data_IF_361124502018
#
_entry.id   IF_361124502018
#
_cell.length_a   1.000
_cell.length_b   1.000
_cell.length_c   1.000
_cell.angle_alpha   90.00
_cell.angle_beta   90.00
_cell.angle_gamma   90.00
#
_symmetry.space_group_name_H-M   'P 1'
#
loop_
_entity.id
_entity.type
_entity.pdbx_description
1 polymer ?
#
# COMPACT_ATOMS: atom_id res chain seq x y z
N UNK A 1 8.56 29.78 -8.60
CA UNK A 1 7.60 29.69 -7.22
C UNK A 1 6.47 29.54 -6.90
N UNK A 2 5.97 30.03 -8.04
CA UNK A 2 4.40 29.92 -7.73
C UNK A 2 3.77 28.71 -8.60
N UNK A 3 3.73 28.18 -9.43
CA UNK A 3 3.66 27.01 -10.05
C UNK A 3 3.36 25.92 -9.88
N UNK A 4 4.38 25.60 -9.07
CA UNK A 4 4.49 24.16 -8.12
C UNK A 4 3.02 24.06 -7.01
N UNK A 5 2.94 25.35 -6.05
CA UNK A 5 1.78 25.51 -5.44
C UNK A 5 0.68 25.36 -5.79
N UNK A 6 0.18 26.24 -7.34
CA UNK A 6 -0.83 25.98 -7.83
C UNK A 6 -1.11 24.25 -8.23
N UNK A 7 0.20 23.87 -8.57
CA UNK A 7 -0.35 22.21 -8.97
C UNK A 7 -0.53 21.39 -7.90
N UNK A 8 -0.02 21.72 -6.62
CA UNK A 8 -0.71 21.06 -5.35
C UNK A 8 -2.38 21.25 -4.93
N UNK A 9 -2.52 22.82 -4.99
CA UNK A 9 -3.99 22.99 -5.02
C UNK A 9 -4.64 22.45 -6.12
N UNK A 10 -3.90 22.41 -7.54
CA UNK A 10 -5.25 21.62 -8.50
C UNK A 10 -5.32 20.39 -8.36
N UNK A 11 -4.01 19.32 -7.44
CA UNK A 11 -4.25 18.16 -7.40
C UNK A 11 -5.25 17.77 -5.94
N UNK A 12 -5.72 19.09 -5.25
CA UNK A 12 -6.19 18.75 -4.05
C UNK A 12 -5.48 17.87 -2.89
N UNK A 13 -3.90 18.03 -3.21
CA UNK A 13 -2.97 17.57 -2.08
C UNK A 13 -3.12 18.93 -0.83
N UNK A 14 -3.82 18.09 0.14
CA UNK A 14 -3.46 18.95 1.37
C UNK A 14 -2.01 19.05 1.55
N UNK A 15 -1.15 20.24 1.87
CA UNK A 15 -0.23 20.52 2.41
C UNK A 15 0.65 19.34 3.61
N UNK A 16 -0.52 19.04 4.23
CA UNK A 16 -0.22 18.38 5.92
C UNK A 16 -0.04 16.70 5.24
N UNK A 17 -0.61 16.20 4.13
CA UNK A 17 0.09 14.47 3.81
C UNK A 17 0.94 14.82 2.82
N UNK A 18 1.68 16.18 2.33
CA UNK A 18 2.87 16.10 1.76
C UNK A 18 3.88 15.97 2.43
N UNK A 19 3.97 16.64 3.59
CA UNK A 19 4.91 16.66 4.59
C UNK A 19 5.06 15.40 5.08
N UNK A 20 4.13 14.89 5.79
CA UNK A 20 4.17 13.57 6.17
C UNK A 20 4.46 12.38 5.19
N UNK A 21 3.84 12.36 3.88
CA UNK A 21 4.58 11.77 2.46
C UNK A 21 6.36 11.94 2.42
N UNK A 22 6.92 13.37 2.53
CA UNK A 22 8.20 13.36 2.37
C UNK A 22 8.91 13.01 3.60
N UNK A 23 8.65 13.13 5.11
CA UNK A 23 8.85 12.75 5.99
C UNK A 23 9.04 10.85 6.16
N UNK A 24 7.80 10.64 5.36
CA UNK A 24 7.57 9.15 5.39
C UNK A 24 8.56 8.40 4.74
N UNK A 25 8.70 8.95 3.32
CA UNK A 25 9.46 8.21 2.20
C UNK A 25 10.86 7.72 2.48
N UNK A 26 11.85 8.77 3.14
CA UNK A 26 12.75 8.32 3.25
C UNK A 26 13.18 7.67 4.50
N UNK A 27 12.03 7.46 5.67
CA UNK A 27 11.27 6.29 6.48
C UNK A 27 11.11 4.63 5.81
N UNK A 28 11.04 4.58 4.85
CA UNK A 28 10.26 3.52 4.11
C UNK A 28 11.22 3.20 3.52
N UNK A 29 12.11 3.99 2.98
CA UNK A 29 13.44 3.48 2.11
C UNK A 29 14.58 3.55 3.11
N UNK A 30 14.72 3.57 4.42
CA UNK A 30 15.40 3.17 4.83
C UNK A 30 15.08 2.11 5.63
N UNK A 31 14.07 1.28 6.14
CA UNK A 31 13.64 0.51 6.20
C UNK A 31 13.86 -0.90 5.29
N UNK A 32 13.26 -0.58 4.07
CA UNK A 32 13.33 -1.04 3.13
C UNK A 32 14.69 -1.83 2.73
N UNK A 33 15.75 -0.59 3.08
CA UNK A 33 17.05 -0.75 2.31
C UNK A 33 17.68 -1.76 3.46
N UNK A 34 17.52 -1.78 4.71
CA UNK A 34 18.21 -2.00 6.17
C UNK A 34 17.40 -3.50 6.20
N UNK A 35 16.23 -4.07 5.06
CA UNK A 35 15.52 -5.50 5.50
C UNK A 35 15.84 -6.19 4.57
N UNK A 36 16.41 -5.58 3.56
CA UNK A 36 17.25 -6.14 2.24
C UNK A 36 18.37 -6.57 2.49
N UNK A 37 19.12 -5.39 3.44
CA UNK A 37 20.91 -5.81 3.56
C UNK A 37 20.34 -6.76 4.40
N UNK A 38 19.83 -6.90 5.76
CA UNK A 38 19.22 -8.12 6.59
C UNK A 38 19.40 -9.59 5.43
N UNK A 39 18.38 -9.05 4.37
CA UNK A 39 18.05 -10.44 3.57
C UNK A 39 18.77 -10.64 2.99
N UNK A 40 20.60 -10.68 3.01
CA UNK A 40 21.67 -10.92 2.09
C UNK A 40 21.25 -10.34 0.44
N UNK A 41 20.22 -9.22 0.63
CA UNK A 41 19.84 -9.29 -1.36
C UNK A 41 18.72 -10.36 -1.56
N UNK A 42 18.57 -11.15 -0.66
CA UNK A 42 16.83 -12.03 -1.12
C UNK A 42 15.85 -11.26 -0.80
N UNK A 43 15.44 -10.67 -1.85
CA UNK A 43 13.91 -10.48 -2.16
C UNK A 43 12.99 -10.90 -1.83
N UNK A 44 13.13 -12.78 -1.69
CA UNK A 44 11.60 -13.51 -1.36
C UNK A 44 11.72 -13.65 -0.33
N UNK A 45 12.66 -12.90 0.85
CA UNK A 45 12.57 -12.87 2.08
C UNK A 45 11.14 -11.71 2.40
N UNK A 46 11.00 -10.72 1.80
CA UNK A 46 10.24 -9.79 1.93
C UNK A 46 8.79 -10.42 1.65
N UNK A 47 8.28 -11.61 1.11
CA UNK A 47 7.40 -12.33 0.53
C UNK A 47 7.24 -13.87 1.38
N UNK A 48 8.28 -14.17 1.92
CA UNK A 48 8.51 -16.07 2.51
C UNK A 48 8.43 -15.62 3.74
N UNK A 49 8.76 -14.04 4.56
CA UNK A 49 8.58 -14.38 6.16
C UNK A 49 7.16 -14.43 6.55
N UNK A 50 7.14 -15.10 7.67
CA UNK A 50 5.39 -15.93 7.82
C UNK A 50 4.56 -14.65 8.51
N UNK A 51 5.78 -13.59 8.73
CA UNK A 51 4.58 -12.48 8.95
C UNK A 51 4.13 -11.45 7.94
N UNK A 52 5.31 -11.50 6.75
CA UNK A 52 4.62 -10.58 5.82
C UNK A 52 3.56 -11.20 5.60
N UNK A 53 3.84 -12.75 5.13
CA UNK A 53 2.99 -13.17 4.32
C UNK A 53 1.41 -13.47 4.93
N UNK A 54 1.36 -13.29 6.54
CA UNK A 54 -0.36 -13.37 6.80
C UNK A 54 -0.86 -11.88 6.54
N UNK A 55 0.03 -11.01 6.73
CA UNK A 55 -0.20 -9.28 6.44
C UNK A 55 -0.74 -9.23 4.57
N UNK A 56 -0.01 -10.23 3.87
CA UNK A 56 -0.24 -9.80 2.05
C UNK A 56 -1.93 -11.24 2.42
N UNK A 57 -1.78 -11.88 2.63
CA UNK A 57 -2.76 -12.36 2.63
C UNK A 57 -4.27 -12.23 3.22
N UNK A 58 -4.20 -11.26 4.28
CA UNK A 58 -5.40 -10.69 4.88
C UNK A 58 -5.33 -9.35 3.77
N UNK A 59 -4.44 -8.66 3.39
CA UNK A 59 -4.78 -7.53 2.29
C UNK A 59 -5.44 -7.96 1.47
N UNK A 60 -5.19 -9.32 1.13
CA UNK A 60 -5.70 -9.29 -0.74
C UNK A 60 -7.39 -10.06 0.36
N UNK A 61 -7.62 -10.98 1.09
CA UNK A 61 -8.98 -10.76 1.30
C UNK A 61 -10.12 -9.93 2.13
N UNK A 62 -8.99 -8.66 2.07
CA UNK A 62 -9.92 -7.39 2.63
C UNK A 62 -10.20 -6.35 1.24
N UNK A 63 -9.44 -6.37 0.51
CA UNK A 63 -9.82 -6.37 -1.26
C UNK A 63 -10.61 -7.20 -1.72
N UNK A 64 -10.24 -8.52 -2.04
CA UNK A 64 -11.03 -9.54 -2.53
C UNK A 64 -12.50 -9.93 -1.52
N UNK A 65 -12.72 -9.47 -1.02
CA UNK A 65 -14.26 -9.85 0.03
C UNK A 65 -15.44 -9.22 -0.48
N UNK A 66 -15.54 -7.51 -0.67
CA UNK A 66 -16.50 -6.98 -1.53
C UNK A 66 -17.01 -7.34 -2.73
N UNK A 67 -15.80 -8.04 -3.39
CA UNK A 67 -16.39 -8.30 -4.92
C UNK A 67 -17.23 -9.39 -4.94
N UNK A 68 -16.07 -10.63 -4.12
CA UNK A 68 -16.71 -12.13 -3.29
C UNK A 68 -18.27 -11.88 -3.47
N UNK A 69 -18.18 -11.38 -2.01
CA UNK A 69 -19.90 -10.79 -1.28
C UNK A 69 -21.07 -10.58 -2.70
N UNK A 70 -20.93 -9.70 -3.33
CA UNK A 70 -21.25 -9.02 -4.25
C UNK A 70 -21.35 -9.75 -5.28
N UNK A 71 -20.80 -10.84 -5.86
CA UNK A 71 -20.76 -11.60 -7.00
C UNK A 71 -21.77 -13.32 -6.40
N UNK A 72 -21.49 -13.29 -5.04
CA UNK A 72 -21.97 -14.49 -4.94
C UNK A 72 -23.44 -14.08 -4.69
N UNK A 73 -23.68 -12.72 -4.07
CA UNK A 73 -24.94 -12.00 -3.93
C UNK A 73 -25.91 -12.21 -5.07
N UNK A 74 -24.96 -12.43 -6.21
CA UNK A 74 -26.13 -12.04 -7.64
C UNK A 74 -26.91 -12.82 -8.34
N UNK A 75 -25.77 -14.13 -8.38
CA UNK A 75 -26.09 -15.53 -8.48
C UNK A 75 -27.66 -16.08 -7.36
N UNK A 76 -27.45 -16.14 -6.13
CA UNK A 76 -28.66 -15.91 -5.44
C UNK A 76 -30.15 -15.44 -5.83
N UNK A 77 -29.68 -14.43 -6.18
CA UNK A 77 -30.88 -13.36 -6.62
C UNK A 77 -31.60 -13.43 -8.28
N UNK A 78 -31.32 -14.73 -9.14
CA UNK A 78 -31.26 -15.28 -10.19
C UNK A 78 -32.44 -16.41 -10.34
N UNK A 79 -32.02 -17.15 -8.71
CA UNK A 79 -32.35 -18.23 -8.73
C UNK A 79 -33.70 -18.32 -7.91
#
# INVERSE_FOLDING_TARGET
MGIVGWAFRKLAIDPAPLIVALVLGPFMENTLRQTLFMAHGDWRLLVFRPLSLALLLVGVLVLAAPPLVAALRRTRRAA
#
